data_IF_231919842719
#
_entry.id   IF_231919842719
#
_cell.length_a   1.000
_cell.length_b   1.000
_cell.length_c   1.000
_cell.angle_alpha   90.00
_cell.angle_beta   90.00
_cell.angle_gamma   90.00
#
_symmetry.space_group_name_H-M   'P 1'
#
loop_
_entity.id
_entity.type
_entity.pdbx_description
1 polymer ?
#
# COMPACT_ATOMS: atom_id res chain seq x y z
N UNK A 1 -23.16 12.12 -10.57
CA UNK A 1 -22.15 11.18 -11.24
C UNK A 1 -22.37 11.14 -12.41
N UNK A 2 -20.93 10.58 -12.85
CA UNK A 2 -20.36 11.69 -14.65
C UNK A 2 -19.97 9.99 -15.05
N UNK A 3 -20.84 8.77 -15.44
CA UNK A 3 -20.35 7.91 -15.99
C UNK A 3 -19.82 7.02 -16.53
N UNK A 4 -18.91 8.20 -17.73
CA UNK A 4 -18.32 8.26 -19.18
C UNK A 4 -16.92 8.22 -19.20
N UNK A 5 -16.15 8.06 -18.23
CA UNK A 5 -14.62 7.96 -18.51
C UNK A 5 -14.10 6.80 -18.39
N UNK A 6 -14.38 5.69 -19.28
CA UNK A 6 -13.33 4.21 -19.32
C UNK A 6 -12.11 4.91 -19.49
N UNK A 7 -10.87 3.74 -19.40
CA UNK A 7 -9.60 3.41 -19.61
C UNK A 7 -9.12 4.45 -21.09
N UNK A 8 -10.42 4.37 -21.86
CA UNK A 8 -10.19 4.38 -23.49
C UNK A 8 -10.09 5.86 -23.39
N UNK A 9 -10.25 6.67 -22.47
CA UNK A 9 -10.90 8.20 -22.76
C UNK A 9 -9.16 9.00 -22.29
N UNK A 10 -8.35 8.47 -21.23
CA UNK A 10 -6.91 9.50 -21.26
C UNK A 10 -6.21 8.57 -22.19
N UNK A 11 -6.33 7.86 -22.90
CA UNK A 11 -4.91 7.77 -24.22
C UNK A 11 -5.57 9.13 -25.09
N UNK A 12 -6.62 9.39 -25.91
CA UNK A 12 -6.72 9.90 -26.84
C UNK A 12 -6.75 11.80 -25.85
N UNK A 13 -7.00 12.01 -24.52
CA UNK A 13 -6.29 12.95 -23.88
C UNK A 13 -5.02 13.42 -24.07
N UNK A 14 -4.07 12.07 -23.84
CA UNK A 14 -2.66 12.56 -23.98
C UNK A 14 -2.29 12.80 -25.35
N UNK A 15 -2.53 11.62 -26.30
CA UNK A 15 -2.53 12.10 -27.76
C UNK A 15 -3.03 13.80 -27.95
N UNK A 16 -4.31 14.37 -27.53
CA UNK A 16 -4.63 15.69 -27.67
C UNK A 16 -3.82 16.69 -27.16
N UNK A 17 -2.72 16.32 -25.91
CA UNK A 17 -2.12 16.96 -25.02
C UNK A 17 -1.05 16.89 -26.38
N UNK A 18 -0.17 16.13 -26.90
CA UNK A 18 0.67 16.17 -27.55
C UNK A 18 0.59 16.70 -28.52
N UNK A 19 -0.47 16.88 -29.63
CA UNK A 19 -1.07 17.32 -30.60
C UNK A 19 -1.14 18.95 -30.58
N UNK A 20 -1.57 19.42 -29.31
CA UNK A 20 -1.88 20.76 -29.46
C UNK A 20 -0.15 21.48 -28.60
N UNK A 21 0.78 20.57 -28.19
CA UNK A 21 2.21 21.34 -28.14
C UNK A 21 3.23 21.16 -29.27
N UNK A 22 3.00 20.33 -29.61
CA UNK A 22 3.45 20.41 -31.20
C UNK A 22 3.22 21.53 -32.40
N UNK A 23 1.63 22.04 -32.35
CA UNK A 23 0.33 23.10 -33.04
C UNK A 23 1.26 23.95 -32.09
N UNK A 24 1.34 24.14 -30.93
CA UNK A 24 2.01 25.43 -30.61
C UNK A 24 3.18 26.06 -30.71
N UNK A 25 4.35 25.02 -31.60
CA UNK A 25 5.15 25.94 -32.43
C UNK A 25 5.09 26.51 -33.61
N UNK A 26 3.94 26.11 -34.14
CA UNK A 26 3.64 26.97 -35.69
C UNK A 26 3.32 28.74 -35.29
N UNK A 27 4.45 28.96 -35.67
CA UNK A 27 4.91 30.35 -35.68
C UNK A 27 3.20 31.25 -36.08
N UNK A 28 1.75 31.09 -35.73
CA UNK A 28 0.58 31.76 -35.98
C UNK A 28 0.45 32.11 -34.96
N UNK A 29 0.77 33.74 -33.94
CA UNK A 29 0.45 34.00 -32.98
C UNK A 29 -1.36 33.68 -32.34
N UNK A 30 -2.27 33.55 -33.41
CA UNK A 30 -3.42 33.48 -32.87
C UNK A 30 -3.64 32.04 -32.55
N UNK A 31 -3.26 30.40 -33.19
CA UNK A 31 -3.24 29.28 -33.12
C UNK A 31 -2.10 28.70 -31.85
N UNK A 32 -1.25 29.69 -32.12
CA UNK A 32 -0.27 29.53 -30.84
C UNK A 32 -0.82 29.52 -29.07
N UNK A 33 -1.87 30.09 -29.50
CA UNK A 33 -2.69 31.04 -28.01
C UNK A 33 -3.85 29.95 -27.84
N UNK A 34 -3.91 29.86 -28.86
CA UNK A 34 -5.78 28.93 -28.66
C UNK A 34 -4.63 27.51 -28.10
N UNK A 35 -3.90 26.56 -28.87
CA UNK A 35 -2.81 25.40 -28.18
C UNK A 35 -2.73 25.45 -27.28
N UNK A 36 -1.66 26.37 -26.26
CA UNK A 36 -1.50 26.72 -25.55
C UNK A 36 -2.85 26.69 -23.95
N UNK A 37 -4.16 27.18 -24.58
CA UNK A 37 -4.65 27.47 -23.52
C UNK A 37 -5.42 25.73 -23.36
N UNK A 38 -5.41 25.27 -24.75
CA UNK A 38 -5.84 24.12 -25.38
C UNK A 38 -5.25 23.14 -24.44
N UNK A 39 -3.97 22.79 -24.27
CA UNK A 39 -3.21 22.36 -23.20
C UNK A 39 -2.90 22.50 -22.02
N UNK A 40 -3.17 23.59 -21.37
CA UNK A 40 -3.78 23.96 -19.59
C UNK A 40 -5.16 23.54 -19.26
N UNK A 41 -6.10 23.54 -20.35
CA UNK A 41 -7.26 22.91 -20.00
C UNK A 41 -7.28 20.90 -19.96
N UNK A 42 -6.33 20.35 -20.49
CA UNK A 42 -5.94 19.34 -20.96
C UNK A 42 -5.08 18.96 -19.39
N UNK A 43 -4.24 19.76 -19.61
CA UNK A 43 -3.36 19.23 -18.41
C UNK A 43 -4.34 19.40 -16.67
N UNK A 44 -5.09 20.27 -16.80
CA UNK A 44 -6.13 20.78 -15.41
C UNK A 44 -7.11 19.46 -15.43
N UNK A 45 -7.89 18.87 -16.52
CA UNK A 45 -8.50 17.73 -16.58
C UNK A 45 -8.13 16.46 -16.29
N UNK A 46 -6.59 16.45 -17.22
CA UNK A 46 -5.98 15.23 -16.40
C UNK A 46 -5.77 15.33 -14.87
N UNK A 47 -5.53 16.30 -14.15
CA UNK A 47 -5.34 16.44 -13.01
C UNK A 47 -6.62 16.34 -12.23
N UNK A 48 -7.75 16.40 -12.41
CA UNK A 48 -9.16 16.01 -11.97
C UNK A 48 -8.99 14.61 -12.07
N UNK A 49 -9.07 14.28 -13.18
CA UNK A 49 -8.74 12.64 -13.71
C UNK A 49 -8.05 11.81 -12.52
N UNK A 50 -6.70 12.34 -12.40
CA UNK A 50 -5.86 11.95 -11.56
C UNK A 50 -6.10 11.93 -10.34
N UNK A 51 -6.82 13.29 -9.57
CA UNK A 51 -7.13 12.82 -8.01
C UNK A 51 -8.42 12.40 -7.91
N UNK A 52 -9.23 12.29 -8.66
CA UNK A 52 -10.85 11.38 -9.01
C UNK A 52 -10.58 9.70 -8.91
N UNK A 53 -9.26 9.40 -9.24
CA UNK A 53 -9.31 8.23 -10.22
C UNK A 53 -8.00 7.53 -9.16
N UNK A 54 -7.59 8.29 -8.04
CA UNK A 54 -6.36 7.82 -7.33
C UNK A 54 -6.06 6.45 -6.76
N UNK A 55 -6.94 6.05 -6.61
CA UNK A 55 -7.07 4.47 -6.01
C UNK A 55 -6.92 3.61 -7.32
N UNK A 56 -7.04 4.22 -8.51
CA UNK A 56 -6.67 3.06 -9.68
C UNK A 56 -5.32 3.29 -10.26
N UNK A 57 -4.55 4.03 -9.69
CA UNK A 57 -3.40 4.54 -10.38
C UNK A 57 -2.15 4.48 -9.40
N UNK A 58 -3.32 4.27 -8.36
CA UNK A 58 -1.74 3.86 -7.25
C UNK A 58 -1.45 2.46 -8.11
N UNK A 59 -1.63 1.18 -8.06
CA UNK A 59 -0.87 0.13 -8.24
C UNK A 59 0.20 0.83 -9.30
N UNK A 60 0.18 1.49 -10.27
CA UNK A 60 0.86 1.58 -11.22
C UNK A 60 2.06 2.73 -10.97
N UNK A 61 1.49 3.69 -10.16
CA UNK A 61 2.70 4.57 -9.31
C UNK A 61 3.60 4.15 -8.69
N UNK A 62 2.80 3.72 -7.56
CA UNK A 62 3.28 2.51 -6.36
C UNK A 62 4.54 1.16 -7.16
N UNK A 63 4.24 0.79 -8.33
CA UNK A 63 4.89 -0.09 -8.85
C UNK A 63 6.40 1.05 -9.97
N UNK A 64 6.17 1.93 -10.12
CA UNK A 64 7.01 3.02 -10.71
C UNK A 64 7.99 3.25 -9.61
N UNK A 65 7.87 3.92 -8.56
CA UNK A 65 8.43 4.42 -7.57
C UNK A 65 8.57 3.46 -6.41
N UNK A 66 8.51 2.28 -6.52
CA UNK A 66 8.39 1.22 -5.56
C UNK A 66 10.25 0.48 -5.33
N UNK A 67 11.07 1.23 -6.44
CA UNK A 67 12.44 0.93 -6.21
C UNK A 67 12.91 2.33 -5.72
N UNK A 68 12.33 3.37 -5.93
CA UNK A 68 13.23 4.71 -4.80
C UNK A 68 12.32 4.94 -3.71
N UNK A 69 11.71 3.88 -3.40
CA UNK A 69 10.83 4.15 -2.22
C UNK A 69 11.09 3.08 -1.21
N UNK A 70 11.72 2.34 -1.41
CA UNK A 70 12.42 1.25 -0.56
C UNK A 70 12.94 1.85 0.81
N UNK A 71 11.93 2.02 1.42
CA UNK A 71 12.63 2.91 3.22
C UNK A 71 13.25 1.77 3.40
N UNK A 72 14.51 1.79 4.00
CA UNK A 72 15.85 1.27 4.44
C UNK A 72 14.68 0.26 5.83
N UNK A 73 14.27 -0.68 5.38
CA UNK A 73 14.14 -1.84 6.49
C UNK A 73 15.39 -2.49 6.54
N UNK A 74 15.92 -2.61 7.83
CA UNK A 74 17.72 -2.57 8.03
C UNK A 74 17.62 -3.83 9.45
N UNK A 75 18.30 -4.78 9.23
CA UNK A 75 18.79 -5.62 10.58
C UNK A 75 20.29 -5.09 11.50
N UNK A 76 19.56 -4.82 12.49
CA UNK A 76 21.14 -4.30 13.44
C UNK A 76 21.46 -5.05 14.36
N UNK A 77 22.40 -6.46 14.74
CA UNK A 77 22.23 -6.77 15.90
C UNK A 77 20.98 -8.08 15.74
N UNK A 78 20.00 -7.49 16.85
CA UNK A 78 18.86 -8.30 17.20
C UNK A 78 17.81 -7.06 16.77
N UNK A 79 17.94 -6.56 16.46
CA UNK A 79 16.74 -5.53 16.02
C UNK A 79 16.51 -5.35 14.79
N UNK A 80 14.99 -5.07 14.29
CA UNK A 80 14.51 -4.43 12.89
C UNK A 80 14.27 -3.62 13.28
N UNK A 81 14.89 -2.36 12.21
CA UNK A 81 14.72 -1.19 11.71
C UNK A 81 13.98 -0.57 10.69
N UNK A 82 13.14 -0.14 10.80
CA UNK A 82 11.82 0.85 9.49
C UNK A 82 12.11 2.46 9.38
N UNK A 83 12.59 2.87 8.93
CA UNK A 83 12.47 3.92 8.52
C UNK A 83 11.29 5.22 8.11
N UNK A 84 10.74 5.89 8.75
CA UNK A 84 9.45 5.89 8.27
C UNK A 84 9.17 7.07 7.12
N UNK A 85 8.53 6.21 6.55
CA UNK A 85 8.17 6.26 5.02
C UNK A 85 7.87 8.23 4.68
N UNK A 86 7.73 8.93 3.62
CA UNK A 86 7.39 10.09 3.55
C UNK A 86 6.13 10.58 3.52
N UNK A 87 4.79 9.43 3.74
CA UNK A 87 3.85 9.74 3.91
C UNK A 87 3.38 9.58 5.50
N UNK A 88 4.59 9.64 6.37
CA UNK A 88 4.24 9.61 7.95
C UNK A 88 4.19 8.19 8.29
N UNK A 89 4.32 7.16 8.16
CA UNK A 89 4.00 6.11 8.49
C UNK A 89 5.34 4.83 8.34
N UNK A 90 5.28 3.88 9.02
CA UNK A 90 6.06 2.82 8.98
C UNK A 90 5.50 1.65 8.26
N UNK A 91 6.05 1.02 7.21
CA UNK A 91 6.31 0.14 6.38
C UNK A 91 7.11 -1.20 6.50
N UNK A 92 6.12 -2.15 6.77
CA UNK A 92 7.67 -3.40 7.07
C UNK A 92 7.16 -4.22 5.67
N UNK A 93 8.63 -4.86 5.37
CA UNK A 93 8.69 -5.80 3.95
C UNK A 93 8.37 -7.30 5.04
N UNK A 94 7.42 -7.85 5.02
CA UNK A 94 7.48 -9.03 5.52
C UNK A 94 6.96 -10.72 4.45
N UNK A 95 7.70 -10.94 5.10
CA UNK A 95 7.27 -12.52 4.10
C UNK A 95 5.84 -13.14 4.96
N UNK A 96 4.51 -13.35 4.42
CA UNK A 96 3.78 -14.61 5.11
C UNK A 96 3.36 -15.57 4.47
N UNK A 97 4.25 -16.75 4.60
CA UNK A 97 4.03 -18.24 4.43
C UNK A 97 4.18 -17.56 2.94
N UNK A 98 5.65 -17.35 3.07
CA UNK A 98 6.45 -17.11 1.71
C UNK A 98 6.45 -16.73 0.72
N UNK A 99 5.15 -15.43 0.87
CA UNK A 99 4.60 -14.62 -0.38
C UNK A 99 5.14 -13.39 0.96
N UNK A 100 5.54 -12.25 -0.43
CA UNK A 100 6.69 -11.18 0.24
C UNK A 100 5.44 -9.82 -0.18
N UNK A 101 5.18 -9.37 1.47
CA UNK A 101 4.20 -7.82 1.43
C UNK A 101 4.50 -7.16 2.45
N UNK A 102 4.24 -5.90 1.91
CA UNK A 102 4.50 -4.51 2.06
C UNK A 102 3.47 -4.64 3.39
N UNK A 103 3.41 -4.41 4.49
CA UNK A 103 2.54 -4.22 5.81
C UNK A 103 3.16 -2.62 6.39
N UNK A 104 1.82 -1.96 6.39
CA UNK A 104 1.53 -1.07 6.98
C UNK A 104 1.21 -1.45 8.72
N UNK A 105 2.65 -1.07 9.32
CA UNK A 105 2.65 -0.99 10.90
C UNK A 105 1.95 -0.55 11.48
N UNK A 106 0.71 -0.50 12.70
CA UNK A 106 -0.35 0.29 12.98
C UNK A 106 -0.42 -0.49 14.45
N UNK A 107 -0.06 0.60 15.31
CA UNK A 107 -0.46 0.26 16.85
C UNK A 107 -1.80 0.49 17.44
N UNK A 108 -2.49 1.38 16.70
CA UNK A 108 -3.89 1.98 16.60
C UNK A 108 -4.67 0.63 16.62
N UNK A 109 -4.39 -0.68 15.83
CA UNK A 109 -4.78 -1.75 14.94
C UNK A 109 -4.73 -2.79 16.21
N UNK A 110 -5.75 -3.15 17.00
CA UNK A 110 -6.10 -4.64 17.88
C UNK A 110 -5.04 -5.59 17.06
N UNK A 111 -5.75 -6.28 15.88
CA UNK A 111 -5.33 -7.14 14.87
C UNK A 111 -4.70 -6.68 14.10
N UNK A 112 -3.94 -8.05 13.43
CA UNK A 112 -3.42 -7.66 11.77
C UNK A 112 -4.56 -7.97 10.91
N UNK A 113 -4.56 -7.25 10.04
CA UNK A 113 -5.76 -7.57 8.71
C UNK A 113 -5.07 -7.36 7.28
N UNK A 114 -5.22 -8.28 6.70
CA UNK A 114 -5.03 -8.34 5.31
C UNK A 114 -5.97 -8.54 4.37
N UNK A 115 -5.79 -8.11 2.92
CA UNK A 115 -6.45 -7.44 2.34
C UNK A 115 -6.89 -9.11 1.04
N UNK A 116 -8.26 -9.31 0.93
CA UNK A 116 -8.27 -10.40 0.17
C UNK A 116 -7.73 -10.70 -0.99
N UNK A 117 -6.68 -9.94 -1.90
CA UNK A 117 -5.81 -10.61 -2.64
C UNK A 117 -4.41 -11.19 -2.30
N UNK A 118 -4.09 -10.64 -1.02
CA UNK A 118 -3.07 -11.24 -0.05
C UNK A 118 -3.62 -12.22 0.62
N UNK A 119 -4.71 -12.57 1.24
CA UNK A 119 -5.33 -13.74 1.48
C UNK A 119 -5.71 -14.90 0.62
N UNK A 120 -6.02 -14.52 -0.51
CA UNK A 120 -5.95 -15.77 -1.87
C UNK A 120 -4.43 -16.10 -2.17
N UNK A 121 -3.44 -15.08 -2.43
CA UNK A 121 -1.80 -15.55 -2.34
C UNK A 121 -1.36 -16.44 -1.79
N UNK A 122 -1.86 -16.19 -0.03
CA UNK A 122 -0.54 -17.16 0.59
C UNK A 122 -1.72 -18.11 1.20
N UNK A 123 -2.68 -18.37 0.06
CA UNK A 123 -3.78 -19.79 0.16
C UNK A 123 -4.14 -19.77 1.29
N UNK A 124 -4.64 -18.59 2.18
CA UNK A 124 -5.78 -18.33 3.27
C UNK A 124 -6.34 -19.58 3.80
N UNK A 125 -6.20 -20.28 4.03
CA UNK A 125 -7.79 -21.01 4.29
C UNK A 125 -8.58 -20.54 5.54
N UNK A 126 -10.08 -19.73 5.30
CA UNK A 126 -10.60 -19.58 6.69
C UNK A 126 -10.53 -20.60 7.19
N UNK A 127 -10.23 -19.99 8.26
CA UNK A 127 -10.57 -20.77 9.76
C UNK A 127 -11.87 -21.19 10.09
N UNK A 128 -12.53 -22.41 9.93
CA UNK A 128 -14.04 -22.06 10.04
C UNK A 128 -15.41 -21.90 10.76
N UNK A 129 -15.03 -20.45 11.09
CA UNK A 129 -16.40 -19.67 11.28
C UNK A 129 -16.59 -19.33 10.62
N UNK A 130 -17.92 -20.35 10.27
CA UNK A 130 -19.02 -19.49 9.11
C UNK A 130 -19.49 -18.41 9.55
N UNK A 131 -19.06 -17.96 10.75
CA UNK A 131 -19.81 -16.43 11.41
C UNK A 131 -18.85 -15.42 10.43
N UNK A 132 -19.00 -14.39 10.55
CA UNK A 132 -17.85 -13.34 10.32
C UNK A 132 -17.99 -12.55 11.49
N UNK A 133 -16.67 -11.84 12.04
CA UNK A 133 -16.93 -10.91 13.09
C UNK A 133 -16.51 -9.72 12.87
N UNK A 134 -17.38 -8.69 13.46
CA UNK A 134 -17.22 -7.63 13.10
C UNK A 134 -16.64 -6.44 14.30
N UNK A 135 -15.87 -5.99 13.00
CA UNK A 135 -14.77 -5.10 13.54
C UNK A 135 -14.91 -3.91 13.25
N UNK A 136 -14.71 -3.07 14.10
CA UNK A 136 -14.71 -1.91 14.35
C UNK A 136 -13.23 -1.35 13.77
N UNK A 137 -13.27 -0.34 13.02
CA UNK A 137 -12.36 0.69 12.13
C UNK A 137 -13.03 2.25 12.15
N UNK A 138 -11.71 2.61 11.96
CA UNK A 138 -12.01 4.30 11.60
C UNK A 138 -13.35 4.92 11.05
N UNK A 139 -13.63 4.16 9.82
CA UNK A 139 -14.11 4.16 8.87
C UNK A 139 -15.93 3.58 9.08
N UNK A 140 -15.86 2.46 10.28
CA UNK A 140 -17.29 2.59 10.76
C UNK A 140 -16.64 0.60 11.27
N UNK A 141 -18.10 0.02 11.11
CA UNK A 141 -18.04 -1.56 11.39
C UNK A 141 -18.16 -2.24 10.18
N UNK A 142 -16.66 -3.11 9.74
CA UNK A 142 -16.97 -3.85 8.81
C UNK A 142 -17.02 -5.39 9.30
N UNK A 143 -17.83 -6.19 8.51
CA UNK A 143 -17.81 -7.95 8.35
C UNK A 143 -16.34 -8.49 8.12
N UNK A 144 -15.74 -9.10 8.42
CA UNK A 144 -14.73 -10.03 8.53
C UNK A 144 -14.31 -11.36 8.80
N UNK A 145 -13.52 -11.95 7.72
CA UNK A 145 -13.32 -13.31 7.70
C UNK A 145 -12.14 -13.69 8.98
N UNK A 146 -11.85 -14.29 9.85
CA UNK A 146 -10.70 -14.93 10.88
C UNK A 146 -10.07 -15.59 9.88
N UNK A 147 -8.71 -15.41 10.04
CA UNK A 147 -7.37 -17.07 9.60
C UNK A 147 -6.21 -16.78 10.68
N UNK A 148 -5.55 -17.45 9.84
CA UNK A 148 -3.89 -17.64 10.92
C UNK A 148 -2.87 -17.64 9.97
N UNK A 149 -1.76 -16.73 10.29
CA UNK A 149 -1.02 -16.90 9.18
C UNK A 149 -0.07 -17.93 10.19
N UNK A 150 0.28 -18.86 8.76
CA UNK A 150 1.33 -20.32 9.89
C UNK A 150 2.86 -19.25 10.02
N UNK A 151 3.22 -18.90 9.38
CA UNK A 151 4.72 -18.16 9.51
C UNK A 151 5.12 -16.35 8.93
N UNK A 152 5.09 -15.98 9.71
CA UNK A 152 5.13 -14.65 9.27
C UNK A 152 6.83 -14.30 9.66
N UNK A 153 7.47 -13.76 8.95
CA UNK A 153 8.77 -12.99 8.84
C UNK A 153 9.10 -11.91 8.28
N UNK A 154 10.11 -11.06 9.32
CA UNK A 154 10.32 -9.45 9.04
C UNK A 154 11.77 -9.68 9.64
N UNK A 155 12.66 -9.45 8.64
CA UNK A 155 14.19 -9.29 9.12
C UNK A 155 14.66 -10.47 9.86
N UNK A 156 15.06 -10.81 10.73
CA UNK A 156 15.32 -11.31 11.76
C UNK A 156 14.53 -12.08 13.05
N UNK A 157 13.11 -11.50 12.68
CA UNK A 157 12.01 -12.00 13.75
C UNK A 157 10.85 -12.94 12.77
N UNK A 158 10.50 -13.98 13.68
CA UNK A 158 9.79 -14.92 13.16
C UNK A 158 8.41 -15.00 14.36
N UNK A 159 7.44 -14.61 13.55
CA UNK A 159 5.90 -15.05 14.56
C UNK A 159 5.25 -16.32 14.08
N UNK A 160 5.17 -17.30 14.44
CA UNK A 160 4.03 -18.17 14.13
C UNK A 160 2.20 -18.41 14.59
N UNK A 161 1.41 -18.76 13.72
CA UNK A 161 0.30 -18.60 13.78
C UNK A 161 -0.13 -17.59 14.26
N UNK A 162 -0.18 -16.44 13.42
CA UNK A 162 -0.58 -15.11 13.30
C UNK A 162 -2.02 -14.84 13.23
N UNK A 163 -2.80 -14.78 13.94
CA UNK A 163 -4.24 -14.49 14.00
C UNK A 163 -4.55 -13.64 13.31
N UNK A 164 -4.96 -13.27 12.00
CA UNK A 164 -5.37 -12.25 11.05
C UNK A 164 -6.99 -12.34 10.66
N UNK A 165 -6.75 -10.75 10.33
CA UNK A 165 -8.77 -10.67 10.15
C UNK A 165 -8.53 -10.47 8.30
N UNK A 166 -9.69 -10.65 7.66
CA UNK A 166 -9.61 -10.54 6.09
C UNK A 166 -10.90 -10.08 5.74
N UNK A 167 -11.13 -8.87 5.02
CA UNK A 167 -12.31 -8.11 4.55
C UNK A 167 -12.48 -7.23 3.14
N UNK A 168 -13.09 -7.68 2.55
CA UNK A 168 -12.67 -6.57 1.02
C UNK A 168 -12.63 -4.87 1.51
N UNK A 169 -13.29 -4.85 2.84
CA UNK A 169 -13.05 -3.28 2.83
C UNK A 169 -11.90 -2.44 3.56
N UNK A 170 -10.89 -3.81 3.65
CA UNK A 170 -9.28 -3.14 3.66
C UNK A 170 -8.68 -2.57 2.22
N UNK A 171 -9.58 -2.96 1.31
CA UNK A 171 -9.01 -2.42 0.12
C UNK A 171 -7.94 -3.01 -0.09
N UNK A 172 -6.52 -2.85 -0.99
CA UNK A 172 -5.92 -3.30 -1.17
C UNK A 172 -4.38 -3.25 0.47
N UNK A 173 -4.37 -2.20 1.49
CA UNK A 173 -3.85 -2.23 2.18
C UNK A 173 -3.35 -3.65 3.47
N UNK A 174 -2.40 -4.10 3.60
CA UNK A 174 -2.46 -5.20 4.53
C UNK A 174 -1.70 -4.38 5.87
N UNK A 175 -1.96 -4.27 7.27
CA UNK A 175 -2.19 -4.29 8.45
C UNK A 175 -1.63 -5.18 9.48
N UNK A 176 -0.41 -4.41 9.98
CA UNK A 176 -0.07 -5.15 10.97
C UNK A 176 0.04 -4.54 12.23
N UNK A 177 -0.90 -5.65 13.01
CA UNK A 177 -1.42 -4.58 14.42
C UNK A 177 -1.24 -5.46 15.48
N UNK A 178 -1.27 -4.69 16.82
CA UNK A 178 -0.77 -4.90 18.41
C UNK A 178 -0.54 -6.26 18.44
N UNK A 179 -1.93 -7.04 17.43
CA UNK A 179 -1.06 -8.99 18.33
C UNK A 179 -0.23 -9.54 17.76
N UNK A 180 0.47 -8.38 16.75
CA UNK A 180 2.04 -8.84 16.38
C UNK A 180 3.24 -8.06 17.31
N UNK A 181 3.06 -6.94 17.18
CA UNK A 181 3.72 -5.97 17.96
C UNK A 181 4.09 -6.65 19.62
N UNK A 182 2.86 -6.80 20.34
CA UNK A 182 2.74 -6.86 21.91
C UNK A 182 3.94 -8.70 21.61
N UNK A 183 4.01 -9.29 20.51
CA UNK A 183 4.55 -10.43 20.69
C UNK A 183 6.36 -10.28 20.99
N UNK A 184 6.84 -8.62 20.79
CA UNK A 184 7.92 -8.75 20.42
C UNK A 184 8.61 -8.81 22.08
N UNK A 185 9.89 -8.53 22.50
CA UNK A 185 10.16 -8.12 23.57
C UNK A 185 10.38 -6.65 23.66
N UNK A 186 10.49 -5.82 22.66
CA UNK A 186 10.22 -4.63 22.84
C UNK A 186 10.12 -4.32 21.58
N UNK A 187 9.13 -2.51 21.40
CA UNK A 187 9.09 -1.74 20.12
C UNK A 187 9.08 -0.41 20.42
N UNK A 188 9.71 0.79 20.17
CA UNK A 188 9.88 2.01 20.26
C UNK A 188 10.00 2.46 18.56
N UNK A 189 9.59 3.90 18.85
CA UNK A 189 9.82 4.83 17.88
C UNK A 189 11.28 5.93 18.35
N UNK A 190 12.18 5.94 17.61
CA UNK A 190 13.64 6.65 18.18
C UNK A 190 12.95 7.95 16.67
N UNK A 191 13.23 9.15 17.24
CA UNK A 191 12.93 10.33 15.88
C UNK A 191 11.98 9.46 15.04
N UNK A 192 12.78 9.25 13.41
CA UNK A 192 12.02 8.79 12.63
C UNK A 192 12.44 7.03 11.83
N UNK A 193 12.96 6.57 13.07
CA UNK A 193 12.63 5.15 13.15
C UNK A 193 11.87 4.51 13.76
N UNK A 194 11.38 3.38 13.48
CA UNK A 194 10.70 2.32 14.55
C UNK A 194 11.76 1.18 14.67
N UNK A 195 11.86 0.71 15.91
CA UNK A 195 12.86 -0.36 15.84
C UNK A 195 12.11 -1.61 16.93
N UNK A 196 11.98 -2.34 16.57
CA UNK A 196 11.74 -4.03 16.81
C UNK A 196 12.58 -4.83 17.21
N UNK A 197 12.53 -5.38 18.45
CA UNK A 197 13.20 -6.52 18.90
C UNK A 197 12.54 -7.58 19.19
N UNK A 198 12.65 -8.67 18.62
CA UNK A 198 12.47 -9.93 18.95
C UNK A 198 12.72 -10.15 20.57
N UNK A 199 11.98 -11.49 20.80
CA UNK A 199 12.64 -12.14 21.88
C UNK A 199 13.49 -13.16 21.52
N UNK A 200 13.27 -13.52 20.39
CA UNK A 200 14.34 -14.57 19.95
C UNK A 200 14.42 -14.51 18.52
N UNK A 201 16.07 -13.52 18.34
CA UNK A 201 16.27 -13.06 16.61
C UNK A 201 16.68 -14.38 15.96
N UNK A 202 16.16 -14.93 14.83
CA UNK A 202 16.43 -15.67 13.77
C UNK A 202 17.27 -15.18 13.02
N UNK A 203 18.18 -16.45 12.25
CA UNK A 203 18.96 -15.85 10.41
C UNK A 203 18.55 -15.22 9.98
N UNK A 204 18.78 -13.97 9.24
CA UNK A 204 18.16 -13.32 8.36
C UNK A 204 17.94 -14.27 7.03
N UNK A 205 17.19 -14.55 6.67
CA UNK A 205 17.05 -15.39 5.33
C UNK A 205 17.03 -14.17 4.37
N UNK A 206 18.22 -14.20 3.42
CA UNK A 206 18.44 -13.55 2.16
C UNK A 206 17.19 -13.97 1.15
N UNK A 207 16.60 -12.93 0.60
CA UNK A 207 15.10 -12.94 -0.30
C UNK A 207 16.18 -13.42 -1.71
#
# INVERSE_FOLDING_TARGET
MIPFLNDSAILPLLLALIVFSVIGWIRVPIIAGLARLGSLAAVVLILILATGQRDRFEPYIGRLLAPLERDAQTVVGDEVRLEMSPDGHFWADVRLDGVERRMLVDSGATITAISEATANEIGLSPRASPVPVLIRTANGTVAARTGAVDELRLGNIKAGNLGVVVSPAFGNVDVLGMNFLSRLKSWRVEGRTLILTPNNPQPVVDA
#
